data_IF_941629996026
#
_entry.id   IF_941629996026
#
_cell.length_a   1.000
_cell.length_b   1.000
_cell.length_c   1.000
_cell.angle_alpha   90.00
_cell.angle_beta   90.00
_cell.angle_gamma   90.00
#
_symmetry.space_group_name_H-M   'P 1'
#
loop_
_entity.id
_entity.type
_entity.pdbx_description
1 polymer ?
#
# COMPACT_ATOMS: atom_id res chain seq x y z
N UNK A 1 7.04 17.05 -10.07
CA UNK A 1 6.96 16.34 -11.54
C UNK A 1 6.04 15.18 -11.92
N UNK A 2 5.81 15.13 -13.13
CA UNK A 2 4.50 14.52 -13.75
C UNK A 2 4.91 12.89 -13.81
N UNK A 3 3.99 12.48 -12.66
CA UNK A 3 4.29 10.89 -13.25
C UNK A 3 4.27 10.14 -14.41
N UNK A 4 5.38 9.56 -15.14
CA UNK A 4 5.12 8.88 -16.56
C UNK A 4 5.66 7.46 -16.19
N UNK A 5 4.49 6.68 -16.09
CA UNK A 5 4.68 5.09 -16.13
C UNK A 5 6.03 4.58 -17.41
N UNK A 6 6.48 4.20 -16.91
CA UNK A 6 8.00 3.91 -17.58
C UNK A 6 7.47 2.92 -18.75
N UNK A 7 7.88 2.51 -20.33
CA UNK A 7 7.56 1.62 -21.40
C UNK A 7 8.11 0.16 -20.81
N UNK A 8 7.24 -0.22 -21.02
CA UNK A 8 7.54 -2.38 -20.77
C UNK A 8 7.35 -2.64 -21.88
N UNK A 9 8.33 -3.89 -21.97
CA UNK A 9 7.89 -4.95 -23.11
C UNK A 9 7.33 -5.60 -22.62
N UNK A 10 6.10 -5.93 -23.27
CA UNK A 10 5.05 -7.16 -22.67
C UNK A 10 5.25 -8.76 -23.19
N UNK A 11 6.26 -8.79 -24.26
CA UNK A 11 5.98 -9.87 -24.98
C UNK A 11 7.22 -10.36 -24.43
N UNK A 12 7.95 -10.03 -23.98
CA UNK A 12 9.15 -10.75 -23.40
C UNK A 12 8.55 -12.66 -22.49
N UNK A 13 9.29 -13.05 -23.21
CA UNK A 13 9.26 -14.71 -22.47
C UNK A 13 10.45 -15.33 -22.05
N UNK A 14 11.01 -15.79 -21.58
CA UNK A 14 12.45 -16.11 -21.34
C UNK A 14 12.20 -17.69 -21.52
N UNK A 15 12.18 -18.49 -22.89
CA UNK A 15 12.37 -20.01 -23.35
C UNK A 15 13.37 -20.94 -22.73
N UNK A 16 12.56 -21.72 -21.81
CA UNK A 16 13.68 -22.82 -21.11
C UNK A 16 14.53 -23.30 -21.63
N UNK A 17 15.86 -23.48 -21.08
CA UNK A 17 16.74 -24.30 -21.53
C UNK A 17 17.16 -25.78 -20.95
N UNK A 18 17.31 -25.25 -20.31
CA UNK A 18 17.32 -27.24 -18.75
C UNK A 18 16.49 -27.47 -18.56
N UNK A 19 16.57 -28.27 -17.75
CA UNK A 19 15.62 -29.54 -17.15
C UNK A 19 14.72 -28.74 -16.10
N UNK A 20 15.55 -28.00 -15.09
CA UNK A 20 15.56 -26.92 -14.18
C UNK A 20 14.23 -26.11 -14.59
N UNK A 21 14.56 -25.84 -15.82
CA UNK A 21 13.79 -24.71 -16.34
C UNK A 21 12.08 -24.41 -16.82
N UNK A 22 12.34 -25.50 -17.38
CA UNK A 22 11.37 -26.96 -17.92
C UNK A 22 10.23 -27.04 -16.44
N UNK A 23 11.17 -27.15 -15.49
CA UNK A 23 10.24 -27.90 -13.86
C UNK A 23 9.85 -26.30 -13.60
N UNK A 24 10.55 -25.00 -13.73
CA UNK A 24 9.76 -24.19 -13.10
C UNK A 24 8.59 -23.83 -13.98
N UNK A 25 8.87 -23.90 -15.28
CA UNK A 25 7.45 -22.95 -16.08
C UNK A 25 6.55 -23.93 -16.03
N UNK A 26 6.68 -25.44 -15.68
CA UNK A 26 5.59 -26.24 -15.84
C UNK A 26 5.17 -26.20 -14.34
N UNK A 27 5.65 -26.04 -13.10
CA UNK A 27 4.87 -25.82 -11.82
C UNK A 27 4.48 -23.67 -12.03
N UNK A 28 4.88 -23.12 -12.16
CA UNK A 28 3.94 -21.81 -12.88
C UNK A 28 2.72 -22.04 -13.78
N UNK A 29 2.92 -22.44 -14.87
CA UNK A 29 1.55 -22.83 -15.60
C UNK A 29 0.72 -23.74 -14.48
N UNK A 30 1.24 -24.49 -13.89
CA UNK A 30 0.44 -25.76 -13.23
C UNK A 30 -0.55 -24.33 -11.91
N UNK A 31 0.31 -23.61 -11.04
CA UNK A 31 -0.21 -22.65 -10.14
C UNK A 31 -1.00 -22.14 -11.56
N UNK A 32 -0.71 -21.28 -12.04
CA UNK A 32 -1.43 -20.34 -13.08
C UNK A 32 -3.09 -20.73 -13.63
N UNK A 33 -2.76 -22.18 -13.42
CA UNK A 33 -4.06 -22.91 -13.41
C UNK A 33 -5.08 -23.14 -12.73
N UNK A 34 -4.35 -23.67 -11.54
CA UNK A 34 -5.38 -23.41 -10.19
C UNK A 34 -5.86 -22.27 -9.50
N UNK A 35 -4.85 -21.03 -9.70
CA UNK A 35 -5.34 -19.87 -9.19
C UNK A 35 -6.60 -19.33 -10.40
N UNK A 36 -6.64 -19.29 -11.56
CA UNK A 36 -7.52 -19.25 -12.82
C UNK A 36 -8.67 -20.05 -12.54
N UNK A 37 -8.85 -21.13 -12.36
CA UNK A 37 -9.96 -21.78 -11.72
C UNK A 37 -10.67 -21.52 -10.55
N UNK A 38 -9.93 -21.10 -9.33
CA UNK A 38 -10.25 -20.77 -8.13
C UNK A 38 -10.69 -19.28 -8.04
N UNK A 39 -10.17 -18.21 -9.07
CA UNK A 39 -10.19 -16.61 -8.89
C UNK A 39 -11.69 -16.82 -9.81
N UNK A 40 -11.83 -16.92 -10.85
CA UNK A 40 -12.11 -16.97 -12.19
C UNK A 40 -12.12 -15.38 -12.47
N UNK A 41 -13.16 -14.92 -12.55
CA UNK A 41 -13.27 -13.19 -12.83
C UNK A 41 -13.02 -11.94 -11.67
N UNK A 42 -12.79 -12.47 -10.53
CA UNK A 42 -12.38 -11.44 -8.96
C UNK A 42 -11.12 -11.18 -9.19
N UNK A 43 -10.78 -10.52 -10.29
CA UNK A 43 -9.38 -9.88 -10.23
C UNK A 43 -8.84 -9.16 -8.94
N UNK A 44 -9.65 -8.47 -8.42
CA UNK A 44 -9.22 -7.17 -6.92
C UNK A 44 -8.89 -8.78 -5.88
N UNK A 45 -9.56 -9.81 -5.47
CA UNK A 45 -9.60 -11.23 -4.36
C UNK A 45 -7.86 -11.62 -5.12
N UNK A 46 -7.68 -11.89 -6.36
CA UNK A 46 -6.80 -12.98 -7.22
C UNK A 46 -5.26 -12.07 -6.49
N UNK A 47 -5.64 -10.87 -6.76
CA UNK A 47 -4.74 -10.01 -6.75
C UNK A 47 -3.55 -10.34 -5.04
N UNK A 48 -4.77 -10.16 -4.38
CA UNK A 48 -4.60 -9.91 -3.09
C UNK A 48 -3.96 -11.04 -2.49
N UNK A 49 -4.46 -12.54 -3.03
CA UNK A 49 -4.01 -13.88 -2.46
C UNK A 49 -2.88 -13.85 -3.16
N UNK A 50 -2.92 -13.92 -4.52
CA UNK A 50 -1.31 -13.75 -5.22
C UNK A 50 -0.09 -12.89 -4.62
N UNK A 51 -0.72 -11.44 -4.49
CA UNK A 51 0.63 -10.75 -3.05
C UNK A 51 0.93 -10.98 -2.33
N UNK A 52 0.44 -12.03 -1.56
CA UNK A 52 1.00 -12.82 -0.25
C UNK A 52 1.80 -13.96 -0.58
N UNK A 53 1.78 -14.31 -1.55
CA UNK A 53 2.54 -14.73 -2.03
C UNK A 53 3.98 -14.71 -3.06
N UNK A 54 3.86 -13.72 -3.55
CA UNK A 54 4.62 -12.99 -4.16
C UNK A 54 5.86 -12.40 -3.45
N UNK A 55 4.93 -11.63 -2.17
CA UNK A 55 6.14 -11.32 -1.46
C UNK A 55 7.27 -12.40 -0.51
N UNK A 56 6.36 -13.96 -0.31
CA UNK A 56 7.92 -14.60 0.02
C UNK A 56 9.08 -14.83 -0.44
N UNK A 57 9.13 -15.17 -2.09
CA UNK A 57 10.41 -15.31 -2.65
C UNK A 57 11.45 -15.00 -2.01
N UNK A 58 11.55 -13.16 -2.27
CA UNK A 58 12.13 -12.34 -2.07
C UNK A 58 12.85 -12.41 -0.68
N UNK A 59 11.69 -12.53 0.35
CA UNK A 59 12.64 -12.21 1.44
C UNK A 59 13.31 -13.91 2.05
N UNK A 60 13.17 -14.90 1.41
CA UNK A 60 13.52 -15.99 1.87
C UNK A 60 14.70 -16.40 1.21
N UNK A 61 15.02 -15.76 -0.63
CA UNK A 61 15.90 -15.67 -1.22
C UNK A 61 17.33 -14.39 -0.26
N UNK A 62 16.66 -13.92 0.13
CA UNK A 62 17.46 -12.85 1.02
C UNK A 62 17.93 -13.09 2.45
N UNK A 63 17.69 -13.52 2.94
CA UNK A 63 17.78 -14.42 4.15
C UNK A 63 19.01 -15.77 4.13
N UNK A 64 18.10 -16.76 3.15
CA UNK A 64 19.57 -17.87 3.04
C UNK A 64 20.94 -17.45 2.22
N UNK A 65 20.87 -16.03 1.40
CA UNK A 65 21.98 -15.38 0.76
C UNK A 65 22.66 -14.63 1.94
N UNK A 66 22.01 -14.19 2.46
CA UNK A 66 22.54 -13.16 4.31
C UNK A 66 23.58 -14.71 4.78
N UNK A 67 22.32 -15.61 5.18
CA UNK A 67 23.13 -16.66 6.25
C UNK A 67 24.33 -17.20 5.58
N UNK A 68 24.19 -17.10 4.21
CA UNK A 68 25.27 -18.31 3.34
C UNK A 68 26.66 -17.08 3.12
N UNK A 69 26.40 -15.79 2.74
CA UNK A 69 27.24 -14.68 2.78
C UNK A 69 28.31 -14.75 4.45
N UNK A 70 27.22 -14.38 5.81
CA UNK A 70 27.86 -14.86 6.80
C UNK A 70 28.62 -15.71 7.03
N UNK A 71 28.30 -17.51 6.61
CA UNK A 71 28.82 -18.77 6.97
C UNK A 71 30.57 -18.14 6.11
N UNK A 72 30.72 -17.62 5.36
CA UNK A 72 31.47 -18.05 4.44
C UNK A 72 32.44 -16.59 4.05
N UNK A 73 32.25 -15.54 4.93
CA UNK A 73 32.50 -14.08 5.00
C UNK A 73 33.27 -13.28 3.61
N UNK A 74 31.94 -13.49 2.84
CA UNK A 74 32.02 -13.15 1.48
C UNK A 74 31.15 -12.17 0.89
N UNK A 75 30.83 -11.60 0.32
CA UNK A 75 30.17 -10.50 -0.04
C UNK A 75 28.88 -10.66 -1.24
N UNK A 76 27.83 -10.20 -0.93
CA UNK A 76 26.70 -10.47 -1.35
C UNK A 76 26.08 -9.98 -2.89
N UNK A 77 27.11 -8.83 -3.30
CA UNK A 77 27.27 -8.00 -4.63
C UNK A 77 25.84 -7.52 -4.37
N UNK A 78 25.01 -7.20 -3.55
CA UNK A 78 24.10 -6.36 -3.55
C UNK A 78 22.54 -7.24 -3.77
N UNK A 79 22.64 -8.69 -3.72
CA UNK A 79 21.57 -9.33 -4.32
C UNK A 79 20.56 -9.43 -2.85
N UNK A 80 20.97 -9.16 -1.32
CA UNK A 80 20.27 -9.17 -0.14
C UNK A 80 19.70 -8.12 -0.33
N UNK A 81 19.86 -6.70 -0.58
CA UNK A 81 19.21 -5.61 -0.38
C UNK A 81 18.15 -5.73 -2.02
N UNK A 82 18.53 -5.76 -2.86
CA UNK A 82 17.39 -6.14 -4.47
C UNK A 82 16.55 -7.17 -3.92
N UNK A 83 16.56 -8.15 -3.35
CA UNK A 83 15.74 -9.41 -2.58
C UNK A 83 14.30 -9.17 -1.69
N UNK A 84 15.25 -7.99 -0.78
CA UNK A 84 14.41 -7.14 0.46
C UNK A 84 13.50 -6.66 0.05
N UNK A 85 13.92 -5.38 -1.13
CA UNK A 85 13.38 -4.60 -1.66
C UNK A 85 12.24 -5.12 -2.82
N UNK A 86 12.34 -6.13 -3.62
CA UNK A 86 11.41 -6.94 -3.98
C UNK A 86 10.35 -7.35 -3.45
N UNK A 87 10.61 -8.48 -2.08
CA UNK A 87 9.85 -8.68 -0.71
C UNK A 87 8.76 -7.48 -0.49
N UNK A 88 9.35 -6.38 0.04
CA UNK A 88 8.99 -5.36 -0.01
C UNK A 88 7.62 -4.38 -0.73
N UNK A 89 8.12 -4.73 -2.18
CA UNK A 89 7.52 -4.15 -2.98
C UNK A 89 6.07 -4.22 -3.44
N UNK A 90 6.16 -6.22 -3.06
CA UNK A 90 5.19 -7.30 -3.47
C UNK A 90 3.94 -7.15 -1.90
N UNK A 91 4.88 -6.72 -0.96
CA UNK A 91 3.73 -6.34 0.41
C UNK A 91 3.18 -4.88 0.15
N UNK A 92 3.88 -3.67 -0.47
CA UNK A 92 3.11 -3.24 -1.00
C UNK A 92 1.90 -2.84 -2.15
N UNK A 93 2.10 -3.36 -3.44
CA UNK A 93 1.10 -4.47 -3.95
C UNK A 93 -0.07 -4.68 -3.29
N UNK A 94 0.17 -5.93 -2.27
CA UNK A 94 -0.67 -6.36 -1.55
C UNK A 94 -1.32 -5.18 -0.48
N UNK A 95 -0.97 -4.54 0.04
CA UNK A 95 -1.63 -3.54 1.44
C UNK A 95 -2.34 -2.05 0.35
N UNK A 96 -1.81 -1.95 -1.27
CA UNK A 96 -2.68 -0.94 -2.08
C UNK A 96 -4.03 -1.60 -1.96
N UNK A 97 -4.09 -3.48 -2.70
CA UNK A 97 -5.01 -3.94 -2.97
C UNK A 97 -6.41 -3.69 -2.11
N UNK A 98 -5.80 -4.08 -1.01
CA UNK A 98 -6.44 -4.27 0.31
C UNK A 98 -7.45 -3.05 0.19
N UNK A 99 -7.09 -1.41 0.35
CA UNK A 99 -7.90 -0.56 0.07
C UNK A 99 -8.92 -0.52 -0.88
N UNK A 100 -8.84 -1.36 -2.07
CA UNK A 100 -9.50 -1.62 -2.91
C UNK A 100 -10.49 -2.62 -2.83
N UNK A 101 -10.45 -3.93 -2.39
CA UNK A 101 -10.96 -4.90 -2.18
C UNK A 101 -10.69 -5.76 -0.71
N UNK A 102 -11.59 -5.90 -0.02
CA UNK A 102 -11.74 -6.50 1.87
C UNK A 102 -11.45 -7.95 1.67
N UNK A 103 -10.22 -9.28 1.64
CA UNK A 103 -10.24 -10.33 1.87
C UNK A 103 -11.33 -11.17 2.67
N UNK A 104 -11.97 -12.16 2.74
CA UNK A 104 -13.18 -12.61 3.11
C UNK A 104 -12.39 -13.40 4.39
N UNK A 105 -13.02 -13.82 5.41
CA UNK A 105 -12.47 -14.85 6.42
C UNK A 105 -11.55 -16.04 5.83
N UNK A 106 -12.58 -16.78 4.85
CA UNK A 106 -12.39 -18.02 3.99
C UNK A 106 -11.45 -17.57 3.19
N UNK A 107 -10.55 -16.55 2.68
CA UNK A 107 -9.75 -16.07 1.65
C UNK A 107 -8.27 -15.76 2.40
N UNK A 108 -8.30 -15.43 3.42
CA UNK A 108 -7.63 -15.38 4.58
C UNK A 108 -7.09 -16.35 5.68
N UNK A 109 -7.83 -17.66 5.64
CA UNK A 109 -7.81 -19.08 6.11
C UNK A 109 -6.93 -19.34 4.70
N UNK A 110 -7.07 -19.36 3.79
CA UNK A 110 -6.69 -19.90 2.57
C UNK A 110 -5.40 -19.28 2.20
N UNK A 111 -5.31 -18.16 2.41
CA UNK A 111 -3.89 -17.40 2.30
C UNK A 111 -2.80 -17.81 3.29
N UNK A 112 -2.99 -17.89 4.72
CA UNK A 112 -2.32 -18.56 6.15
C UNK A 112 -2.07 -19.97 5.46
N UNK A 113 -2.94 -20.90 4.52
CA UNK A 113 -2.30 -22.09 4.21
C UNK A 113 -1.44 -22.48 3.04
N UNK A 114 -1.86 -21.48 1.98
CA UNK A 114 -0.88 -21.58 1.13
C UNK A 114 0.10 -20.58 1.17
N UNK A 115 0.52 -19.76 2.06
CA UNK A 115 1.45 -19.21 2.35
C UNK A 115 2.46 -20.10 3.48
N UNK A 116 1.99 -20.90 3.95
CA UNK A 116 2.50 -21.99 4.92
C UNK A 116 3.40 -23.06 4.02
N UNK A 117 2.17 -23.58 3.40
CA UNK A 117 3.35 -24.78 2.34
C UNK A 117 4.13 -24.43 1.15
N UNK A 118 3.67 -22.83 0.44
CA UNK A 118 4.55 -22.43 -0.15
C UNK A 118 6.12 -22.04 0.13
N UNK A 119 6.31 -21.24 1.62
CA UNK A 119 6.76 -20.39 2.08
C UNK A 119 8.22 -21.84 2.36
N UNK A 120 7.30 -23.29 3.08
CA UNK A 120 8.63 -24.15 3.15
C UNK A 120 8.76 -25.07 1.87
N UNK A 121 7.62 -25.19 0.87
CA UNK A 121 8.44 -25.42 -0.45
C UNK A 121 9.40 -24.99 -1.18
N UNK A 122 9.66 -23.35 -0.93
CA UNK A 122 10.22 -22.89 -2.07
C UNK A 122 11.56 -22.27 -0.87
N UNK A 123 11.54 -22.58 0.17
CA UNK A 123 13.08 -22.34 1.03
C UNK A 123 13.06 -23.58 1.13
N UNK A 124 12.78 -24.82 0.90
CA UNK A 124 14.04 -26.08 0.06
C UNK A 124 14.16 -26.15 -1.56
N UNK A 125 13.25 -25.79 -2.05
CA UNK A 125 13.87 -25.64 -3.45
C UNK A 125 15.06 -24.37 -3.83
N UNK A 126 15.51 -23.05 -2.75
CA UNK A 126 15.98 -22.02 -2.40
C UNK A 126 17.47 -22.94 -2.06
N UNK A 127 17.25 -23.91 -1.24
CA UNK A 127 18.60 -24.34 -0.72
C UNK A 127 18.86 -25.46 -1.05
N UNK A 128 18.50 -26.34 -2.31
CA UNK A 128 18.68 -27.09 -2.75
C UNK A 128 19.26 -26.49 -4.29
N UNK A 129 18.40 -25.10 -4.65
CA UNK A 129 18.80 -24.83 -6.40
C UNK A 129 18.22 -23.00 -6.28
N UNK A 130 19.31 -22.12 -5.86
CA UNK A 130 18.43 -20.98 -6.11
C UNK A 130 18.20 -20.50 -7.31
N UNK A 131 19.38 -21.08 -8.30
CA UNK A 131 18.99 -20.84 -9.33
C UNK A 131 17.70 -21.04 -10.36
N UNK A 132 17.04 -22.37 -9.55
CA UNK A 132 15.74 -22.75 -10.39
C UNK A 132 14.56 -21.90 -9.63
N UNK A 133 15.32 -21.56 -8.19
CA UNK A 133 14.00 -20.52 -7.64
C UNK A 133 14.22 -19.27 -8.36
N UNK A 134 14.84 -18.69 -8.40
CA UNK A 134 15.39 -17.38 -9.04
C UNK A 134 14.06 -17.45 -10.52
N UNK A 135 14.12 -18.38 -11.11
CA UNK A 135 13.71 -19.11 -12.39
C UNK A 135 12.43 -18.92 -12.65
N UNK A 136 12.00 -19.48 -11.65
CA UNK A 136 10.56 -19.93 -10.68
C UNK A 136 9.95 -18.69 -10.62
N UNK A 137 10.67 -17.73 -9.98
CA UNK A 137 9.61 -16.32 -9.62
C UNK A 137 10.03 -15.68 -11.00
N UNK A 138 10.70 -15.25 -11.93
CA UNK A 138 10.67 -14.87 -13.05
C UNK A 138 10.12 -15.32 -14.00
N UNK A 139 9.43 -16.71 -14.01
CA UNK A 139 8.35 -16.93 -14.83
C UNK A 139 7.46 -16.65 -13.88
N UNK A 140 7.06 -16.45 -12.48
CA UNK A 140 5.63 -16.05 -12.07
C UNK A 140 5.11 -14.13 -12.57
N UNK A 141 6.22 -13.76 -12.66
CA UNK A 141 6.59 -11.90 -12.96
C UNK A 141 6.18 -11.91 -14.31
N UNK A 142 6.48 -13.15 -15.14
CA UNK A 142 5.97 -13.23 -16.42
C UNK A 142 4.24 -13.70 -16.75
N UNK A 143 3.98 -14.25 -15.20
CA UNK A 143 2.40 -14.12 -15.70
C UNK A 143 1.55 -13.11 -14.93
N UNK A 144 2.24 -12.39 -13.71
CA UNK A 144 2.19 -11.43 -13.30
C UNK A 144 2.33 -9.86 -14.02
N UNK A 145 2.57 -9.86 -14.87
CA UNK A 145 3.08 -8.39 -16.02
C UNK A 145 1.42 -9.01 -16.86
N UNK A 146 1.08 -10.48 -17.66
CA UNK A 146 0.16 -10.36 -18.30
C UNK A 146 -1.18 -10.55 -17.49
N UNK A 147 -1.67 -10.90 -16.12
CA UNK A 147 -2.69 -10.80 -14.98
C UNK A 147 -2.68 -9.44 -15.06
N UNK A 148 -2.12 -8.57 -14.93
CA UNK A 148 -2.09 -6.99 -14.88
C UNK A 148 -2.46 -6.57 -16.38
N UNK A 149 -1.84 -6.77 -17.10
CA UNK A 149 -2.33 -6.49 -18.58
C UNK A 149 -3.80 -6.68 -18.61
N UNK A 150 -3.96 -7.93 -18.53
CA UNK A 150 -5.58 -8.29 -18.77
C UNK A 150 -7.09 -7.25 -17.32
N UNK A 151 -5.90 -6.90 -16.77
CA UNK A 151 -6.70 -6.32 -15.15
C UNK A 151 -6.99 -4.99 -16.09
N UNK A 152 -6.02 -4.26 -16.64
CA UNK A 152 -5.85 -2.93 -16.91
C UNK A 152 -7.13 -3.03 -18.25
N UNK A 153 -6.84 -4.14 -19.45
CA UNK A 153 -7.97 -4.36 -20.05
C UNK A 153 -9.54 -4.25 -19.39
N UNK A 154 -9.77 -4.49 -18.22
CA UNK A 154 -11.27 -4.63 -17.96
C UNK A 154 -11.66 -3.45 -17.14
N UNK A 155 -10.61 -3.17 -16.74
CA UNK A 155 -10.69 -1.25 -16.53
C UNK A 155 -11.07 -0.18 -17.34
N UNK A 156 -10.37 -0.65 -18.96
CA UNK A 156 -10.22 0.59 -19.84
C UNK A 156 -11.99 0.24 -20.57
N UNK A 157 -12.55 -1.48 -20.72
CA UNK A 157 -13.69 -1.93 -20.75
C UNK A 157 -14.64 -1.65 -19.82
N UNK A 158 -14.67 -0.43 -18.90
CA UNK A 158 -15.66 -0.22 -17.81
C UNK A 158 -16.17 -1.26 -17.07
N UNK A 159 -15.38 -2.57 -17.17
CA UNK A 159 -16.02 -3.35 -16.31
C UNK A 159 -15.75 -4.11 -14.82
N UNK A 160 -14.67 -2.94 -14.52
CA UNK A 160 -13.95 -3.00 -13.45
C UNK A 160 -14.22 -1.24 -13.20
N UNK A 161 -14.20 -0.79 -12.28
CA UNK A 161 -14.26 0.65 -11.71
C UNK A 161 -13.02 1.29 -11.54
N UNK A 162 -12.68 2.39 -12.59
CA UNK A 162 -11.49 3.21 -12.46
C UNK A 162 -11.59 4.24 -11.05
N UNK A 163 -11.56 3.53 -9.76
CA UNK A 163 -11.85 4.21 -8.95
C UNK A 163 -10.66 5.22 -8.39
N UNK A 164 -10.18 6.32 -7.53
CA UNK A 164 -9.68 7.12 -7.47
C UNK A 164 -8.58 5.95 -6.38
N UNK A 165 -7.12 6.52 -6.93
CA UNK A 165 -6.05 5.94 -6.40
C UNK A 165 -5.83 5.69 -4.85
N UNK A 166 -5.71 4.91 -4.27
CA UNK A 166 -5.75 4.94 -2.90
C UNK A 166 -4.38 5.62 -2.54
N UNK A 167 -4.51 6.24 -0.95
CA UNK A 167 -3.24 7.52 -0.41
C UNK A 167 -2.00 6.70 -0.31
N UNK A 168 -1.88 5.63 0.00
CA UNK A 168 -0.52 4.17 0.11
C UNK A 168 -0.19 4.04 -1.22
N UNK A 169 -0.93 4.18 -2.45
CA UNK A 169 -0.51 3.74 -3.79
C UNK A 169 0.18 5.12 -4.28
N UNK A 170 -0.74 6.34 -3.94
CA UNK A 170 -0.48 7.92 -4.39
C UNK A 170 1.07 7.94 -3.77
N UNK A 171 1.11 7.86 -2.76
CA UNK A 171 2.73 8.08 -1.77
C UNK A 171 3.46 7.18 -2.19
N UNK A 172 3.47 5.78 -2.18
CA UNK A 172 4.62 4.88 -2.42
C UNK A 172 5.44 5.24 -4.02
N UNK A 173 4.35 5.50 -4.87
CA UNK A 173 4.48 5.52 -6.60
C UNK A 173 4.82 6.82 -6.85
N UNK A 174 4.51 7.60 -6.38
CA UNK A 174 4.65 9.05 -6.31
C UNK A 174 3.45 10.11 -7.19
N UNK A 175 2.19 9.05 -7.02
CA UNK A 175 1.13 9.51 -8.05
C UNK A 175 0.99 10.38 -7.89
N UNK A 176 0.07 11.39 -8.97
CA UNK A 176 -0.60 12.69 -8.97
C UNK A 176 -1.89 12.88 -8.06
N UNK A 177 -2.18 13.77 -7.07
CA UNK A 177 -3.31 13.81 -6.45
C UNK A 177 -4.64 13.17 -7.16
N UNK A 178 -4.87 13.29 -8.79
CA UNK A 178 -5.77 12.86 -9.41
C UNK A 178 -5.55 11.65 -10.00
N UNK A 179 -4.65 10.54 -9.67
CA UNK A 179 -4.20 9.49 -9.91
C UNK A 179 -5.79 8.62 -9.75
N UNK A 180 -5.57 7.81 -10.60
CA UNK A 180 -7.04 6.41 -10.60
C UNK A 180 -6.55 4.87 -10.34
N UNK A 181 -6.83 4.03 -10.24
CA UNK A 181 -6.77 2.69 -9.56
C UNK A 181 -5.81 1.83 -10.98
N UNK A 182 -6.38 2.44 -12.11
CA UNK A 182 -5.60 2.41 -13.75
C UNK A 182 -4.08 2.73 -13.69
N UNK A 183 -4.17 3.91 -12.97
CA UNK A 183 -2.70 4.27 -13.36
C UNK A 183 -1.96 3.45 -11.89
N UNK A 184 -2.49 3.04 -10.61
CA UNK A 184 -1.64 2.15 -9.78
C UNK A 184 -1.54 0.98 -10.53
N UNK A 185 -2.26 -0.02 -11.21
CA UNK A 185 -2.18 -0.74 -12.03
C UNK A 185 -1.18 -0.98 -12.76
N UNK A 186 -0.73 0.56 -13.72
CA UNK A 186 0.18 0.78 -14.60
C UNK A 186 1.83 0.48 -13.59
N UNK A 187 1.64 1.12 -12.49
CA UNK A 187 3.21 1.20 -11.52
C UNK A 187 3.31 -0.23 -11.31
N UNK A 188 2.37 -0.85 -10.38
CA UNK A 188 2.35 -2.04 -10.21
C UNK A 188 3.05 -2.94 -11.52
N UNK A 189 2.58 -3.49 -12.52
CA UNK A 189 2.80 -4.05 -13.76
C UNK A 189 4.42 -3.79 -14.65
N UNK A 190 4.67 -2.53 -14.02
CA UNK A 190 6.37 -2.01 -14.27
C UNK A 190 7.37 -2.47 -13.32
N UNK A 191 6.58 -2.68 -11.95
CA UNK A 191 7.67 -3.54 -10.84
C UNK A 191 7.53 -4.93 -11.10
N UNK A 192 6.27 -5.46 -11.38
CA UNK A 192 6.62 -6.97 -12.00
C UNK A 192 7.47 -6.99 -13.28
N UNK A 193 7.27 -6.33 -14.49
CA UNK A 193 8.50 -6.46 -15.35
C UNK A 193 9.65 -6.15 -14.58
N UNK A 194 10.09 -5.42 -13.57
CA UNK A 194 11.36 -5.18 -13.21
C UNK A 194 12.09 -6.84 -12.52
N UNK A 195 11.37 -7.08 -11.88
CA UNK A 195 11.17 -8.45 -11.14
C UNK A 195 11.82 -9.21 -11.69
N UNK A 196 10.37 -9.80 -12.58
CA UNK A 196 10.97 -10.50 -13.87
C UNK A 196 12.25 -10.51 -14.40
N UNK A 197 12.62 -9.66 -14.87
CA UNK A 197 14.31 -9.38 -15.28
C UNK A 197 15.15 -9.68 -14.74
N UNK A 198 15.09 -9.44 -13.03
CA UNK A 198 15.81 -9.30 -12.27
C UNK A 198 16.34 -10.75 -12.16
N UNK A 199 15.06 -11.32 -11.65
CA UNK A 199 15.04 -12.68 -11.13
C UNK A 199 15.58 -13.78 -12.17
N UNK A 200 15.34 -13.70 -13.59
CA UNK A 200 15.99 -14.08 -14.86
C UNK A 200 17.65 -13.69 -15.09
N UNK A 201 18.02 -12.64 -14.73
CA UNK A 201 18.79 -12.69 -14.81
C UNK A 201 19.95 -13.21 -13.68
N UNK A 202 19.49 -13.44 -12.22
CA UNK A 202 20.03 -13.73 -11.26
C UNK A 202 20.24 -15.08 -11.46
N UNK A 203 19.08 -15.70 -11.94
CA UNK A 203 19.34 -17.55 -12.57
C UNK A 203 20.36 -17.67 -13.45
N UNK A 204 20.51 -16.32 -14.54
CA UNK A 204 21.76 -16.89 -15.36
C UNK A 204 23.12 -16.39 -14.92
N UNK A 205 23.35 -15.50 -13.94
CA UNK A 205 24.97 -15.36 -13.76
C UNK A 205 24.82 -16.47 -12.21
N UNK A 206 23.79 -17.05 -11.48
CA UNK A 206 23.97 -18.50 -10.86
C UNK A 206 24.19 -19.84 -11.90
N UNK A 207 24.00 -19.93 -12.98
CA UNK A 207 23.95 -20.66 -14.40
C UNK A 207 25.56 -20.62 -15.11
N UNK A 208 26.41 -19.74 -14.83
CA UNK A 208 27.45 -19.05 -15.00
C UNK A 208 27.18 -18.12 -16.55
N UNK A 209 26.50 -17.59 -17.11
CA UNK A 209 25.63 -16.88 -18.14
C UNK A 209 25.95 -15.86 -17.73
N UNK A 210 25.99 -14.68 -18.44
CA UNK A 210 26.02 -13.17 -18.69
C UNK A 210 23.98 -12.78 -18.23
N UNK A 211 23.53 -11.84 -17.26
CA UNK A 211 22.41 -11.46 -17.48
C UNK A 211 22.05 -10.58 -18.70
N UNK A 212 20.46 -10.47 -18.81
CA UNK A 212 20.30 -10.02 -20.05
C UNK A 212 20.14 -8.53 -20.18
N UNK A 213 20.82 -8.19 -21.09
CA UNK A 213 20.73 -6.57 -20.94
C UNK A 213 20.30 -5.71 -19.16
N UNK A 214 19.87 -4.83 -19.23
CA UNK A 214 19.26 -3.18 -18.37
C UNK A 214 18.16 -4.57 -17.62
N UNK A 215 17.68 -4.23 -16.95
CA UNK A 215 16.05 -4.95 -16.59
C UNK A 215 15.13 -3.88 -16.54
N UNK A 216 13.95 -4.16 -17.13
CA UNK A 216 12.80 -3.07 -17.73
C UNK A 216 12.91 -1.88 -16.55
N UNK A 217 12.60 -0.67 -16.61
CA UNK A 217 12.82 0.69 -15.95
C UNK A 217 11.90 0.45 -14.30
N UNK A 218 12.42 0.45 -13.00
CA UNK A 218 12.02 0.75 -11.74
C UNK A 218 11.18 1.56 -11.59
N UNK A 219 10.49 1.76 -11.38
CA UNK A 219 8.93 2.96 -11.02
C UNK A 219 10.05 3.48 -9.67
N UNK A 220 9.32 5.04 -9.71
CA UNK A 220 10.04 5.36 -8.24
C UNK A 220 9.03 5.00 -7.04
N UNK A 221 9.76 4.66 -5.89
CA UNK A 221 9.27 3.82 -4.90
C UNK A 221 9.85 5.00 -3.14
N UNK A 222 8.37 5.24 -2.96
CA UNK A 222 8.95 6.15 -1.23
C UNK A 222 9.75 4.74 -0.55
N UNK A 223 10.93 5.62 -0.15
CA UNK A 223 11.94 4.95 0.96
C UNK A 223 11.06 4.30 2.27
N UNK A 224 9.57 4.99 2.52
CA UNK A 224 9.39 4.50 3.51
C UNK A 224 7.92 4.33 3.54
N UNK A 225 7.38 3.43 4.00
CA UNK A 225 6.12 2.47 4.13
C UNK A 225 5.03 3.69 4.94
N UNK A 226 5.48 3.80 6.06
CA UNK A 226 4.68 4.74 7.07
C UNK A 226 4.18 5.97 6.19
N UNK A 227 2.43 5.64 5.63
CA UNK A 227 2.18 7.25 5.51
C UNK A 227 2.43 7.99 6.46
N UNK A 228 3.36 8.88 5.82
CA UNK A 228 3.38 10.47 6.57
C UNK A 228 2.30 11.01 7.02
N UNK A 229 1.76 11.18 8.37
CA UNK A 229 0.83 11.46 8.21
C UNK A 229 0.57 12.51 7.29
N UNK A 230 -0.38 12.40 6.29
CA UNK A 230 -1.05 13.66 5.63
C UNK A 230 -1.57 14.42 7.05
N UNK A 231 -0.74 15.43 7.16
CA UNK A 231 -0.98 16.07 8.30
C UNK A 231 -3.06 16.55 8.22
N UNK A 232 -3.36 15.91 8.61
CA UNK A 232 -5.06 15.33 8.72
C UNK A 232 -5.71 16.49 9.01
N UNK A 233 -5.76 17.25 8.43
CA UNK A 233 -6.23 18.52 8.56
C UNK A 233 -7.86 18.36 8.81
N UNK A 234 -8.74 19.49 9.23
CA UNK A 234 -9.84 18.89 9.00
C UNK A 234 -10.50 19.34 7.63
N UNK A 235 -11.81 18.01 7.60
CA UNK A 235 -12.38 17.93 6.55
C UNK A 235 -13.49 19.28 6.63
N UNK A 236 -13.70 19.74 7.22
CA UNK A 236 -14.39 21.16 7.11
C UNK A 236 -14.16 22.10 8.76
N UNK A 237 -14.18 23.46 8.14
CA UNK A 237 -14.06 24.36 8.99
C UNK A 237 -14.86 25.53 8.39
N UNK A 238 -15.41 25.71 9.44
CA UNK A 238 -16.84 26.85 9.76
C UNK A 238 -16.38 28.43 9.15
N UNK A 239 -17.28 29.07 8.75
CA UNK A 239 -16.60 30.75 8.56
C UNK A 239 -16.30 30.87 10.28
N UNK A 240 -15.44 32.63 9.74
CA UNK A 240 -15.55 32.74 11.53
C UNK A 240 -16.48 33.25 12.12
N UNK A 241 -17.20 33.06 13.05
CA UNK A 241 -17.82 33.98 14.10
C UNK A 241 -17.67 34.77 14.87
N UNK A 242 -17.89 35.62 15.64
CA UNK A 242 -17.94 36.77 16.54
C UNK A 242 -19.13 36.68 17.62
N UNK A 243 -18.92 37.72 18.30
CA UNK A 243 -19.78 37.70 19.60
C UNK A 243 -21.21 38.47 19.11
N UNK A 244 -20.92 38.49 17.82
CA UNK A 244 -22.71 39.40 17.21
C UNK A 244 -23.19 37.86 16.56
N UNK A 245 -22.37 37.27 15.73
CA UNK A 245 -22.91 36.12 14.65
C UNK A 245 -22.76 34.62 15.17
N UNK A 246 -22.10 34.37 16.16
CA UNK A 246 -22.53 33.13 16.87
C UNK A 246 -23.53 32.55 17.01
N UNK A 247 -23.69 30.89 16.33
CA UNK A 247 -24.76 30.45 16.47
C UNK A 247 -25.38 30.26 17.86
N UNK A 248 -26.97 31.13 18.05
CA UNK A 248 -27.25 30.23 19.50
C UNK A 248 -27.78 29.14 19.89
N UNK A 249 -27.57 28.05 18.96
CA UNK A 249 -27.10 26.43 18.61
C UNK A 249 -25.95 26.40 19.42
N UNK A 250 -24.82 26.65 19.37
CA UNK A 250 -23.58 26.55 19.75
C UNK A 250 -23.66 27.21 21.07
N UNK A 251 -24.08 28.06 21.53
CA UNK A 251 -24.45 28.95 22.80
C UNK A 251 -25.44 27.89 23.55
N UNK A 252 -25.92 26.73 23.35
CA UNK A 252 -26.28 26.27 24.03
C UNK A 252 -25.71 24.56 24.42
N UNK A 253 -26.34 23.65 25.18
CA UNK A 253 -25.77 22.11 25.41
C UNK A 253 -26.39 21.25 23.96
N UNK A 254 -24.93 21.25 23.22
CA UNK A 254 -25.20 20.21 22.38
C UNK A 254 -24.04 19.13 22.05
N UNK A 255 -23.51 18.33 21.49
CA UNK A 255 -22.85 17.67 20.85
C UNK A 255 -22.60 17.50 19.78
N UNK A 256 -21.64 16.83 19.31
CA UNK A 256 -21.19 16.35 18.11
C UNK A 256 -21.66 15.34 17.43
N UNK A 257 -21.78 14.62 16.53
CA UNK A 257 -22.03 13.45 15.61
C UNK A 257 -21.06 12.52 15.96
N UNK A 258 -21.75 10.85 16.31
CA UNK A 258 -20.55 9.92 16.48
C UNK A 258 -19.54 9.75 15.33
N UNK A 259 -18.05 9.58 15.87
CA UNK A 259 -17.12 9.89 15.07
C UNK A 259 -16.80 10.72 14.44
N UNK A 260 -17.59 12.44 14.98
CA UNK A 260 -16.63 13.47 14.98
C UNK A 260 -16.53 14.24 16.13
N UNK A 261 -15.02 14.58 15.52
CA UNK A 261 -14.24 15.44 17.10
C UNK A 261 -14.33 17.21 16.33
N UNK A 262 -14.72 18.08 17.01
CA UNK A 262 -14.25 19.48 16.84
C UNK A 262 -13.39 19.77 17.77
N UNK A 263 -12.48 21.34 16.66
CA UNK A 263 -11.72 21.59 17.36
C UNK A 263 -12.03 23.15 17.52
N UNK A 264 -11.96 23.55 18.55
CA UNK A 264 -12.55 24.99 18.48
C UNK A 264 -11.16 26.11 18.69
N UNK A 265 -10.92 27.14 17.55
CA UNK A 265 -9.86 27.58 17.39
C UNK A 265 -10.28 29.32 17.58
N UNK A 266 -9.72 29.96 18.54
CA UNK A 266 -9.87 30.96 18.43
C UNK A 266 -8.67 32.11 18.10
N UNK A 267 -9.11 33.20 17.18
CA UNK A 267 -8.30 33.82 16.51
C UNK A 267 -7.86 35.07 17.01
N UNK A 268 -9.02 35.71 17.66
CA UNK A 268 -8.86 36.81 18.58
C UNK A 268 -9.51 36.87 20.13
N UNK A 269 -9.51 37.56 20.54
CA UNK A 269 -10.23 37.83 22.18
C UNK A 269 -9.76 36.09 22.99
N UNK A 270 -11.31 35.95 23.68
CA UNK A 270 -11.12 34.40 24.27
C UNK A 270 -12.83 34.30 23.88
N UNK A 271 -12.78 33.03 24.38
CA UNK A 271 -14.17 32.39 24.45
C UNK A 271 -14.08 31.30 25.53
N UNK A 272 -15.12 31.12 26.38
CA UNK A 272 -15.15 29.68 27.52
C UNK A 272 -15.94 28.46 26.29
N UNK A 273 -15.37 27.36 27.00
CA UNK A 273 -15.86 26.43 26.48
C UNK A 273 -16.30 25.34 28.01
N UNK A 274 -17.69 24.84 27.75
CA UNK A 274 -17.82 23.93 28.99
C UNK A 274 -18.50 22.92 28.81
N UNK A 275 -17.69 21.91 28.76
CA UNK A 275 -17.69 20.36 29.00
C UNK A 275 -18.89 19.82 30.13
N UNK A 276 -19.92 19.41 29.82
CA UNK A 276 -20.94 18.77 31.06
C UNK A 276 -21.12 17.82 31.53
N UNK A 277 -20.07 17.08 30.36
CA UNK A 277 -19.91 15.31 31.12
C UNK A 277 -18.87 15.64 32.79
N UNK A 278 -18.10 16.43 32.45
CA UNK A 278 -16.75 16.10 33.19
C UNK A 278 -16.78 17.22 34.41
N UNK A 279 -17.43 18.53 33.63
CA UNK A 279 -17.77 19.94 34.48
C UNK A 279 -16.43 20.71 34.38
N UNK A 280 -16.29 20.13 33.35
CA UNK A 280 -14.56 21.45 33.04
C UNK A 280 -14.85 22.68 32.33
N UNK A 281 -14.08 23.48 32.85
CA UNK A 281 -14.27 24.85 32.03
C UNK A 281 -12.96 25.43 31.21
N UNK A 282 -13.06 25.72 30.37
CA UNK A 282 -11.74 25.96 29.43
C UNK A 282 -11.97 27.16 28.96
N UNK A 283 -11.12 28.62 29.52
CA UNK A 283 -10.77 29.36 28.37
C UNK A 283 -9.73 29.78 27.64
N UNK A 284 -10.47 29.37 26.44
CA UNK A 284 -9.46 29.48 24.71
C UNK A 284 -9.13 30.82 24.48
N UNK A 285 -8.17 30.73 23.98
CA UNK A 285 -7.15 31.80 23.24
C UNK A 285 -6.76 31.39 22.35
N UNK A 286 -5.76 32.56 21.10
CA UNK A 286 -4.96 31.84 19.94
C UNK A 286 -4.32 31.28 20.46
N UNK A 287 -3.55 30.74 21.72
CA UNK A 287 -2.61 29.53 21.71
C UNK A 287 -3.28 28.59 22.46
N UNK A 288 -4.64 28.32 23.02
CA UNK A 288 -5.29 27.35 23.67
C UNK A 288 -6.46 26.85 23.06
N UNK A 289 -6.71 26.12 21.88
CA UNK A 289 -7.75 25.32 21.26
C UNK A 289 -8.64 24.81 21.60
N UNK A 290 -9.64 24.85 22.01
CA UNK A 290 -10.73 23.81 22.68
C UNK A 290 -10.90 22.43 21.85
N UNK A 291 -10.96 21.74 22.91
CA UNK A 291 -11.22 20.18 22.09
C UNK A 291 -12.65 19.21 22.64
N UNK A 292 -13.28 19.17 21.70
CA UNK A 292 -14.61 18.36 21.33
C UNK A 292 -14.39 16.79 21.03
N UNK A 293 -14.79 16.01 22.09
CA UNK A 293 -15.10 14.54 21.51
C UNK A 293 -16.39 14.00 21.04
N UNK A 294 -16.65 13.18 20.50
CA UNK A 294 -17.43 12.96 19.44
C UNK A 294 -18.80 12.44 20.97
N UNK A 295 -19.51 12.86 20.73
CA UNK A 295 -20.83 12.63 21.53
C UNK A 295 -21.26 13.35 22.83
N UNK A 296 -19.89 14.22 22.97
CA UNK A 296 -19.76 15.15 24.17
C UNK A 296 -20.85 16.18 24.69
N UNK A 297 -21.88 16.18 25.62
CA UNK A 297 -22.79 17.45 25.75
C UNK A 297 -21.48 18.64 25.92
N UNK A 298 -21.80 20.21 25.44
CA UNK A 298 -20.59 21.38 25.66
C UNK A 298 -21.42 22.21 25.01
N UNK A 299 -21.17 23.01 25.65
CA UNK A 299 -21.37 24.78 24.73
C UNK A 299 -20.74 25.44 24.96
N UNK A 300 -20.42 27.05 24.27
CA UNK A 300 -19.64 27.87 24.16
C UNK A 300 -20.07 29.54 24.51
N UNK A 301 -19.25 29.87 25.24
CA UNK A 301 -19.18 31.67 25.54
C UNK A 301 -18.41 32.50 25.12
N UNK A 302 -18.82 33.30 24.36
CA UNK A 302 -17.97 34.35 24.18
C UNK A 302 -17.97 36.02 25.47
N UNK A 303 -16.58 35.90 25.56
CA UNK A 303 -15.64 36.59 26.31
C UNK A 303 -15.20 37.87 26.08
N UNK A 304 -16.39 38.54 26.16
CA UNK A 304 -16.06 39.87 25.43
C UNK A 304 -15.87 39.82 24.07
N UNK A 305 -15.24 40.50 23.20
CA UNK A 305 -15.45 40.42 21.37
C UNK A 305 -14.37 39.35 21.10
N UNK A 306 -14.89 38.18 20.21
CA UNK A 306 -14.06 37.36 19.72
C UNK A 306 -14.23 36.95 18.84
N UNK A 307 -13.42 36.36 17.78
CA UNK A 307 -13.25 35.95 16.49
C UNK A 307 -12.54 34.37 16.57
N UNK A 308 -13.94 33.07 16.20
CA UNK A 308 -13.19 31.68 16.58
C UNK A 308 -13.67 30.97 15.01
N UNK A 309 -13.29 30.45 14.88
CA UNK A 309 -13.71 29.12 13.56
C UNK A 309 -13.96 27.47 14.17
N UNK A 310 -14.73 26.67 13.84
CA UNK A 310 -14.60 25.32 14.37
C UNK A 310 -14.39 24.47 13.15
N UNK A 311 -12.99 23.62 13.34
CA UNK A 311 -12.72 22.63 12.68
C UNK A 311 -13.21 21.20 13.36
N UNK A 312 -13.64 20.61 11.76
CA UNK A 312 -14.07 19.40 12.48
C UNK A 312 -13.48 18.03 11.79
N UNK A 313 -13.56 17.15 12.38
CA UNK A 313 -12.08 16.15 12.08
C UNK A 313 -13.19 14.84 12.51
N UNK A 314 -12.30 13.78 11.39
CA UNK A 314 -13.18 12.12 11.39
C UNK A 314 -12.17 11.08 11.80
N UNK A 315 -11.51 11.99 12.85
CA UNK A 315 -10.21 11.21 13.90
C UNK A 315 -10.07 12.25 15.05
N UNK A 316 -8.99 11.75 15.66
CA UNK A 316 -8.76 12.52 16.73
C UNK A 316 -7.80 13.56 16.22
N UNK A 317 -7.65 14.54 16.27
CA UNK A 317 -6.90 15.53 16.20
C UNK A 317 -5.80 16.25 17.31
N UNK A 318 -5.81 15.37 18.62
CA UNK A 318 -4.37 15.55 19.81
C UNK A 318 -3.64 14.28 19.61
N UNK A 319 -3.98 13.30 19.00
CA UNK A 319 -2.99 12.12 18.72
C UNK A 319 -1.29 12.37 17.65
N UNK A 320 -1.48 13.66 17.06
CA UNK A 320 -0.41 14.02 16.66
C UNK A 320 0.76 14.78 17.36
#
# INVERSE_FOLDING_TARGET
>A
MSFSTPPIDLSVHHAPGAASDRFALAVTKLLRWCADTFFAKRYGHRAIVLETVAAVPGMVGATLTHLRCLRRMENDKGWIRTLMEEAENERMHLMTFIEVAQPTLFERVVILTVQWVFYLGFSLLYLISPRTAHRLVGYFEEEAVVSYTLYLEEIDAGRVANIPAPAIARQYWGLPPSATLRDVVLAVRADEAHHRDVNHSLAAELGGASPAGNPSPYPWHASTTELTPQEAGPYRVTADFTQDNLPAALQKEHNTAKDVWGVIRVKEGSLRLTHLDTGNVELLDAQTPGYVTPLSPHFVEPVGAVKVCIEFYDHNPRRH
#
